data_IF_588526765570
#
_entry.id   IF_588526765570
#
_cell.length_a   1.000
_cell.length_b   1.000
_cell.length_c   1.000
_cell.angle_alpha   90.00
_cell.angle_beta   90.00
_cell.angle_gamma   90.00
#
_symmetry.space_group_name_H-M   'P 1'
#
loop_
_entity.id
_entity.type
_entity.pdbx_description
1 polymer ?
#
# COMPACT_ATOMS: atom_id res chain seq x y z
N UNK A 1 13.25 10.36 16.36
CA UNK A 1 11.66 9.99 15.69
C UNK A 1 10.38 10.14 15.75
N UNK A 2 9.72 10.64 15.23
CA UNK A 2 8.33 11.68 15.44
C UNK A 2 7.03 10.06 15.78
N UNK A 3 6.52 10.39 17.08
CA UNK A 3 5.98 9.32 17.87
C UNK A 3 4.51 9.15 16.51
N UNK A 4 4.71 7.81 15.74
CA UNK A 4 3.84 7.44 14.41
C UNK A 4 1.98 7.55 15.96
N UNK A 5 1.49 8.25 15.17
CA UNK A 5 -0.20 8.73 15.36
C UNK A 5 -0.94 7.66 15.99
N UNK A 6 -0.69 6.66 17.20
CA UNK A 6 -1.38 5.39 17.65
C UNK A 6 -2.47 5.60 16.38
N UNK A 7 -3.01 4.05 16.25
CA UNK A 7 -4.16 3.64 15.95
C UNK A 7 -5.42 4.23 15.91
N UNK A 8 -5.87 5.16 16.11
CA UNK A 8 -7.21 5.53 16.07
C UNK A 8 -7.73 4.33 15.16
N UNK A 9 -7.42 2.95 15.63
CA UNK A 9 -8.51 1.57 14.71
C UNK A 9 -10.13 2.24 14.58
N UNK A 10 -10.15 2.91 13.63
CA UNK A 10 -11.27 3.25 13.50
C UNK A 10 -12.09 1.76 13.74
N UNK A 11 -12.94 1.33 14.72
CA UNK A 11 -13.92 0.67 14.94
C UNK A 11 -14.31 -0.02 13.36
N UNK A 12 -14.36 -1.09 13.25
CA UNK A 12 -14.54 -1.27 11.44
C UNK A 12 -16.01 -0.93 11.34
N UNK A 13 -16.00 -0.13 10.46
CA UNK A 13 -16.79 1.49 10.17
C UNK A 13 -18.31 1.22 10.50
N UNK A 14 -18.94 1.77 11.81
CA UNK A 14 -20.19 1.84 11.59
C UNK A 14 -20.74 1.75 10.60
N UNK A 15 -21.32 0.89 10.03
CA UNK A 15 -22.69 1.10 9.14
C UNK A 15 -23.11 2.58 8.95
N UNK A 16 -22.60 3.30 8.46
CA UNK A 16 -24.13 4.51 8.53
C UNK A 16 -25.37 3.66 7.69
N UNK A 17 -26.44 4.73 7.78
CA UNK A 17 -27.72 4.57 7.62
C UNK A 17 -28.23 2.81 6.92
N UNK A 18 -27.51 2.61 5.28
CA UNK A 18 -27.84 1.66 4.52
C UNK A 18 -27.46 0.58 5.18
N UNK A 19 -25.82 0.82 6.28
CA UNK A 19 -25.24 -0.66 6.53
C UNK A 19 -25.81 -1.12 8.03
N UNK A 20 -26.78 -0.23 8.33
CA UNK A 20 -27.06 -0.87 9.69
C UNK A 20 -28.45 -1.16 9.30
N UNK A 21 -28.87 -1.25 7.83
CA UNK A 21 -30.32 -1.89 7.96
C UNK A 21 -29.66 -3.37 7.29
N UNK A 22 -28.70 -3.38 6.23
CA UNK A 22 -28.00 -4.65 6.00
C UNK A 22 -27.67 -5.58 7.16
N UNK A 23 -26.91 -5.30 8.11
CA UNK A 23 -27.06 -5.97 9.08
C UNK A 23 -28.33 -6.43 10.01
N UNK A 24 -29.30 -5.49 10.28
CA UNK A 24 -30.21 -5.89 10.90
C UNK A 24 -31.47 -6.42 10.02
N UNK A 25 -31.45 -6.58 9.00
CA UNK A 25 -32.35 -7.12 8.08
C UNK A 25 -32.31 -8.10 7.20
N UNK A 26 -30.52 -8.08 6.62
CA UNK A 26 -30.14 -9.27 5.83
C UNK A 26 -29.01 -9.99 6.41
N UNK A 27 -29.05 -9.60 8.07
CA UNK A 27 -27.69 -10.40 8.26
C UNK A 27 -26.62 -10.59 7.94
N UNK A 28 -26.21 -9.12 7.27
CA UNK A 28 -25.25 -8.96 5.82
C UNK A 28 -23.80 -9.14 7.11
N UNK A 29 -22.55 -9.85 7.07
CA UNK A 29 -21.39 -9.84 7.31
C UNK A 29 -20.74 -8.79 6.87
N UNK A 30 -20.12 -7.89 7.53
CA UNK A 30 -19.43 -6.30 7.15
C UNK A 30 -18.17 -7.13 7.14
N UNK A 31 -16.52 -6.64 6.17
CA UNK A 31 -15.46 -7.29 6.22
C UNK A 31 -14.68 -6.14 5.71
N UNK A 32 -13.45 -5.63 5.84
CA UNK A 32 -12.89 -4.67 5.23
C UNK A 32 -12.95 -5.46 3.34
N UNK A 33 -12.98 -4.21 2.46
CA UNK A 33 -13.04 -4.30 1.68
C UNK A 33 -11.21 -5.14 0.91
N UNK A 34 -10.52 -4.74 1.42
CA UNK A 34 -9.19 -5.38 0.99
C UNK A 34 -9.36 -6.64 1.54
N UNK A 35 -9.41 -7.15 2.47
CA UNK A 35 -9.08 -8.81 3.02
C UNK A 35 -10.18 -9.59 1.40
N UNK A 36 -11.61 -8.78 1.18
CA UNK A 36 -11.95 -9.46 -0.20
C UNK A 36 -11.17 -10.00 -1.04
N UNK A 37 -10.47 -8.52 -1.73
CA UNK A 37 -9.84 -8.57 -2.92
C UNK A 37 -8.47 -9.03 -2.63
N UNK A 38 -7.87 -9.20 -1.57
CA UNK A 38 -6.68 -10.39 -0.99
C UNK A 38 -7.42 -12.03 -1.19
N UNK A 39 -8.22 -12.01 -0.57
CA UNK A 39 -8.75 -13.55 -1.38
C UNK A 39 -9.21 -14.01 -2.76
N UNK A 40 -9.49 -12.85 -3.03
CA UNK A 40 -10.12 -13.23 -4.23
C UNK A 40 -8.95 -13.04 -6.14
N UNK A 41 -7.53 -12.28 -4.89
CA UNK A 41 -6.84 -11.86 -5.95
C UNK A 41 -5.77 -12.79 -6.02
N UNK A 42 -5.83 -14.15 -5.72
CA UNK A 42 -4.71 -14.59 -4.88
C UNK A 42 -3.50 -14.64 -4.50
N UNK A 43 -3.30 -13.09 -4.37
CA UNK A 43 -2.28 -12.64 -3.29
C UNK A 43 -1.37 -13.02 -2.82
N UNK A 44 -1.96 -14.12 -2.10
CA UNK A 44 -1.33 -15.00 -0.39
C UNK A 44 -0.16 -15.89 -1.51
N UNK A 45 -0.83 -16.68 -2.76
CA UNK A 45 -0.29 -17.68 -3.46
C UNK A 45 0.92 -17.18 -4.30
N UNK A 46 1.05 -15.93 -4.94
CA UNK A 46 1.89 -14.65 -5.26
C UNK A 46 2.83 -14.72 -4.40
N UNK A 47 3.03 -13.79 -3.41
CA UNK A 47 3.63 -13.32 -2.48
C UNK A 47 4.32 -14.44 -1.38
N UNK A 48 3.63 -16.33 -1.67
CA UNK A 48 4.62 -17.02 -1.24
C UNK A 48 5.78 -17.43 -2.27
N UNK A 49 5.93 -17.61 -3.62
CA UNK A 49 7.10 -17.55 -4.28
C UNK A 49 7.43 -16.25 -4.67
N UNK A 50 7.19 -15.40 -4.47
CA UNK A 50 7.75 -13.95 -4.86
C UNK A 50 9.15 -13.68 -3.97
N UNK A 51 10.27 -13.14 -4.92
CA UNK A 51 11.38 -12.62 -4.10
C UNK A 51 11.34 -11.61 -3.08
N UNK A 52 10.38 -10.48 -3.90
CA UNK A 52 9.94 -8.79 -3.73
C UNK A 52 9.05 -8.94 -3.87
N UNK A 53 7.99 -8.16 -3.08
CA UNK A 53 6.22 -8.11 -3.62
C UNK A 53 6.53 -6.25 -3.90
N UNK A 54 5.82 -5.78 -4.83
CA UNK A 54 5.93 -4.01 -4.91
C UNK A 54 4.46 -3.84 -4.74
N UNK A 55 3.83 -2.76 -4.38
CA UNK A 55 2.82 -1.93 -4.29
C UNK A 55 2.92 -0.85 -4.53
N UNK A 56 1.67 -0.10 -4.11
CA UNK A 56 1.48 1.14 -5.02
C UNK A 56 0.32 2.21 -4.81
N UNK A 57 0.21 3.34 -4.44
CA UNK A 57 -0.85 4.31 -4.97
C UNK A 57 -0.63 5.25 -5.25
N UNK A 58 -2.24 6.16 -5.11
CA UNK A 58 -1.57 7.63 -5.98
C UNK A 58 -0.92 8.55 -5.31
N UNK A 59 -1.13 8.43 -3.85
CA UNK A 59 -0.52 9.29 -2.64
C UNK A 59 -0.41 8.54 -1.37
N UNK A 60 0.88 7.97 -0.84
CA UNK A 60 1.08 7.63 -0.15
C UNK A 60 1.94 8.37 1.58
N UNK A 61 1.13 8.36 2.75
CA UNK A 61 0.90 9.13 3.40
C UNK A 61 0.84 8.62 5.31
N UNK A 62 1.16 8.99 6.36
CA UNK A 62 0.52 8.77 7.04
C UNK A 62 -0.98 8.15 7.38
N UNK A 63 -1.34 8.56 6.66
CA UNK A 63 -2.96 7.55 6.54
C UNK A 63 -3.09 6.68 5.86
N UNK A 64 -2.01 6.08 4.78
CA UNK A 64 -1.97 5.25 4.28
C UNK A 64 -1.65 3.73 5.15
N UNK A 65 -1.63 4.13 6.54
CA UNK A 65 -1.10 2.93 7.62
C UNK A 65 -2.93 2.17 8.07
N UNK A 66 -3.62 3.14 7.87
CA UNK A 66 -5.27 3.23 8.09
C UNK A 66 -6.32 2.48 6.98
N UNK A 67 -5.31 1.18 7.05
CA UNK A 67 -6.06 -0.52 6.06
C UNK A 67 -6.32 -0.05 4.69
N UNK A 68 -5.58 0.88 3.97
CA UNK A 68 -5.47 1.13 2.21
C UNK A 68 -4.69 0.16 2.01
N UNK A 69 -4.69 -0.14 0.49
CA UNK A 69 -4.60 -1.30 -0.24
C UNK A 69 -2.87 -1.61 0.18
N UNK A 70 -1.93 -0.72 0.01
CA UNK A 70 -0.57 -0.76 0.55
C UNK A 70 -0.13 -1.50 1.92
N UNK A 71 -0.71 -0.95 2.55
CA UNK A 71 -0.47 -1.88 4.08
C UNK A 71 -1.32 -3.11 4.48
N UNK A 72 -2.07 -3.41 3.30
CA UNK A 72 -3.23 -4.82 3.29
C UNK A 72 -2.36 -6.20 2.32
N UNK A 73 -1.38 -5.32 1.25
CA UNK A 73 -0.63 -5.88 0.46
C UNK A 73 0.84 -6.44 1.29
N UNK A 74 1.62 -5.37 2.12
CA UNK A 74 2.14 -5.42 2.90
C UNK A 74 2.10 -6.73 3.82
N UNK A 75 0.99 -6.65 4.72
CA UNK A 75 0.83 -7.47 5.59
C UNK A 75 0.50 -9.26 4.96
N UNK A 76 0.36 -9.16 3.62
CA UNK A 76 -0.03 -10.71 2.89
C UNK A 76 2.15 -10.69 2.91
N UNK A 77 2.54 -10.57 2.15
CA UNK A 77 3.78 -10.64 1.92
C UNK A 77 4.94 -10.64 2.88
N UNK A 78 4.60 -9.86 4.36
CA UNK A 78 5.31 -9.84 5.29
C UNK A 78 4.75 -11.66 6.33
N UNK A 79 3.89 -12.35 5.48
CA UNK A 79 3.45 -13.23 6.44
C UNK A 79 4.45 -14.53 5.48
N UNK A 80 4.76 -14.18 4.58
CA UNK A 80 5.97 -14.93 3.55
C UNK A 80 7.39 -14.35 4.05
N UNK A 81 7.52 -13.65 4.66
CA UNK A 81 8.72 -12.88 4.97
C UNK A 81 9.41 -12.45 3.98
N UNK A 82 8.56 -11.71 2.83
CA UNK A 82 9.11 -11.50 1.46
C UNK A 82 9.15 -9.49 1.98
N UNK A 83 9.82 -8.77 1.32
CA UNK A 83 10.51 -7.69 1.54
C UNK A 83 9.50 -6.97 0.79
N UNK A 84 8.66 -5.61 0.51
CA UNK A 84 7.71 -5.20 0.03
C UNK A 84 8.14 -3.45 -0.05
N UNK A 85 8.22 -3.12 -1.47
CA UNK A 85 8.39 -1.81 -1.53
C UNK A 85 7.26 -1.20 -2.22
N UNK A 86 6.93 -0.23 -1.62
CA UNK A 86 5.92 1.06 -2.28
C UNK A 86 6.37 1.99 -3.12
N UNK A 87 5.72 2.42 -4.41
CA UNK A 87 6.04 3.02 -5.41
C UNK A 87 4.75 4.27 -5.72
N UNK A 88 5.13 5.22 -5.27
CA UNK A 88 3.72 6.07 -4.90
C UNK A 88 4.02 7.49 -6.45
N UNK A 89 2.72 8.04 -6.28
CA UNK A 89 2.64 8.83 -7.52
C UNK A 89 3.47 10.39 -6.22
N UNK A 90 2.85 10.43 -5.24
CA UNK A 90 3.20 11.63 -4.20
C UNK A 90 3.89 10.87 -3.16
N UNK A 91 4.42 10.72 -2.32
CA UNK A 91 5.27 10.40 -1.03
C UNK A 91 4.93 12.09 -0.20
N UNK A 92 4.07 11.72 1.20
CA UNK A 92 3.42 12.56 1.94
C UNK A 92 4.43 12.20 3.31
N UNK A 93 4.16 13.08 4.30
CA UNK A 93 4.86 12.99 5.54
C UNK A 93 4.38 11.78 6.44
N UNK A 94 5.08 11.34 7.32
CA UNK A 94 4.88 10.47 8.13
C UNK A 94 4.96 9.18 7.61
N UNK A 95 5.39 8.75 6.65
CA UNK A 95 5.85 7.59 5.68
C UNK A 95 6.66 6.29 6.47
N UNK A 96 7.42 7.01 7.20
CA UNK A 96 8.28 6.54 8.57
C UNK A 96 7.37 5.29 9.34
N UNK A 97 6.07 5.74 9.77
CA UNK A 97 4.83 4.92 9.93
C UNK A 97 4.98 3.34 9.12
N UNK A 98 4.68 3.88 8.28
CA UNK A 98 4.86 2.94 6.90
C UNK A 98 5.59 1.13 7.41
N UNK A 99 7.13 1.60 7.41
CA UNK A 99 8.24 0.84 7.96
C UNK A 99 7.19 -0.50 9.05
N UNK A 100 7.37 0.17 10.05
CA UNK A 100 6.41 -0.73 11.36
C UNK A 100 5.07 -1.33 10.65
N UNK A 101 4.99 -0.99 9.71
CA UNK A 101 3.81 -1.85 8.99
C UNK A 101 3.91 -2.68 8.01
N UNK A 102 5.40 -2.78 7.64
CA UNK A 102 6.11 -4.03 6.83
C UNK A 102 6.36 -3.48 5.23
N UNK A 103 5.98 -2.25 5.39
CA UNK A 103 6.52 -1.54 4.05
C UNK A 103 7.99 -0.89 4.00
N UNK A 104 8.79 -1.92 3.49
CA UNK A 104 10.63 -1.77 3.59
C UNK A 104 11.32 -0.65 3.32
N UNK A 105 10.60 -0.09 2.19
CA UNK A 105 11.24 0.96 1.44
C UNK A 105 9.70 1.96 0.59
N UNK A 106 9.73 3.25 0.34
CA UNK A 106 8.77 4.19 -0.40
C UNK A 106 9.61 5.10 -1.12
N UNK A 107 8.97 5.11 -2.76
CA UNK A 107 10.11 5.95 -3.62
C UNK A 107 8.47 6.47 -4.30
N UNK A 108 8.77 7.87 -4.17
CA UNK A 108 7.85 8.95 -5.66
C UNK A 108 8.22 8.65 -6.35
N UNK A 109 7.36 8.59 -6.92
CA UNK A 109 7.34 8.54 -8.82
C UNK A 109 7.41 9.93 -9.47
N UNK A 110 6.92 11.17 -8.98
CA UNK A 110 7.47 12.67 -9.53
C UNK A 110 8.57 12.94 -9.59
N UNK A 111 9.26 12.73 -11.25
CA UNK A 111 10.64 13.36 -11.02
C UNK A 111 10.87 14.72 -10.73
N UNK A 112 10.03 15.26 -10.40
CA UNK A 112 9.93 17.09 -10.00
C UNK A 112 8.68 17.11 -9.94
N UNK A 113 9.01 18.95 -9.34
CA UNK A 113 7.51 20.02 -9.21
C UNK A 113 6.82 20.39 -10.49
N UNK A 114 5.56 19.43 -10.12
CA UNK A 114 4.57 19.32 -11.76
C UNK A 114 3.56 19.91 -11.43
N UNK A 115 2.35 20.08 -12.08
CA UNK A 115 0.85 20.27 -11.72
C UNK A 115 0.38 19.04 -11.97
N UNK A 116 -0.45 18.93 -10.99
CA UNK A 116 -1.62 17.26 -11.20
C UNK A 116 -1.73 17.06 -12.39
N UNK A 117 -1.93 17.41 -13.39
CA UNK A 117 -2.49 17.32 -14.95
C UNK A 117 -1.32 16.49 -15.19
N UNK A 118 0.04 17.07 -14.93
CA UNK A 118 1.03 16.72 -15.90
C UNK A 118 1.03 15.28 -15.33
N UNK A 119 1.09 14.91 -13.54
CA UNK A 119 2.32 14.35 -13.54
C UNK A 119 1.13 13.00 -13.58
N UNK A 120 -0.84 13.29 -13.68
CA UNK A 120 -1.34 12.00 -14.08
C UNK A 120 -1.48 12.13 -15.47
N UNK A 121 -1.06 12.83 -16.24
CA UNK A 121 -0.59 12.54 -18.16
C UNK A 121 0.78 11.49 -17.93
N UNK A 122 1.42 11.69 -17.35
CA UNK A 122 3.26 10.88 -17.88
C UNK A 122 3.04 9.98 -16.10
N UNK A 123 2.28 9.67 -15.79
CA UNK A 123 1.95 8.86 -14.74
C UNK A 123 3.05 7.21 -15.16
N UNK A 124 2.52 6.44 -15.85
CA UNK A 124 3.12 5.25 -16.58
C UNK A 124 4.66 5.69 -16.56
N UNK A 125 4.86 6.45 -17.44
CA UNK A 125 6.36 6.94 -18.06
C UNK A 125 6.99 6.87 -16.56
N UNK A 126 6.48 7.98 -15.97
CA UNK A 126 7.33 8.11 -13.71
C UNK A 126 6.96 6.68 -13.37
N UNK A 127 6.25 6.24 -13.04
CA UNK A 127 5.90 5.02 -12.22
C UNK A 127 7.48 3.90 -13.24
N UNK A 128 7.44 3.65 -14.46
CA UNK A 128 8.30 2.44 -14.92
C UNK A 128 9.89 3.19 -14.75
N UNK A 129 10.30 4.06 -14.91
CA UNK A 129 11.23 4.97 -14.11
C UNK A 129 12.13 4.86 -13.03
N UNK A 130 11.17 5.10 -12.15
CA UNK A 130 11.01 4.71 -10.47
C UNK A 130 11.51 3.17 -10.74
N UNK A 131 10.61 2.21 -11.38
CA UNK A 131 10.37 1.03 -10.82
C UNK A 131 11.99 0.52 -11.61
N UNK A 132 12.70 0.80 -12.52
CA UNK A 132 13.74 0.75 -13.10
C UNK A 132 14.99 1.07 -12.43
N UNK A 133 14.90 2.15 -11.46
CA UNK A 133 16.18 2.84 -11.16
C UNK A 133 16.05 1.41 -9.27
N UNK A 134 14.85 1.84 -9.10
CA UNK A 134 14.80 0.62 -7.83
C UNK A 134 15.44 -1.03 -8.03
N UNK A 135 14.95 -1.69 -9.41
CA UNK A 135 15.47 -3.06 -9.85
C UNK A 135 17.01 -2.64 -10.31
N UNK A 136 17.19 -1.58 -11.13
CA UNK A 136 18.89 -1.50 -10.46
C UNK A 136 19.59 -1.09 -9.13
N UNK A 137 19.25 -0.74 -8.54
CA UNK A 137 19.62 -0.66 -7.40
C UNK A 137 19.82 -2.25 -6.87
N UNK A 138 19.00 -2.56 -7.00
CA UNK A 138 18.44 -4.35 -6.27
C UNK A 138 19.58 -5.11 -6.92
N UNK A 139 19.87 -5.19 -8.25
CA UNK A 139 21.09 -5.86 -8.91
C UNK A 139 22.21 -5.90 -8.32
N UNK A 140 22.47 -4.50 -8.18
CA UNK A 140 24.38 -3.92 -7.40
C UNK A 140 24.05 -5.01 -5.92
N UNK A 141 23.12 -4.87 -5.65
CA UNK A 141 23.37 -5.76 -3.99
C UNK A 141 23.01 -7.03 -4.37
N UNK A 142 22.96 -7.69 -5.59
CA UNK A 142 22.77 -9.09 -5.41
C UNK A 142 23.62 -9.55 -5.99
N UNK A 143 24.98 -8.24 -6.32
CA UNK A 143 26.09 -8.99 -7.46
C UNK A 143 27.57 -8.75 -6.58
N UNK A 144 27.02 -8.80 -5.02
CA UNK A 144 27.77 -8.66 -3.73
C UNK A 144 27.67 -9.91 -3.22
#
# INVERSE_FOLDING_TARGET
VPACPSPIIPEPGRPGGIGMALLAVLHADFRPGIDLVIEQSGLDAAAQWADIVFTGEGSIDAQTMFGKTPVGVASVAKRHGKPVIAIAGRVGDGIECLHGRGIDAVFGAAPSAASLDELLRDARANVARTAEQVTRLMRIVRSH
#
